data_IF_770895632976
#
_entry.id   IF_770895632976
#
_cell.length_a   1.000
_cell.length_b   1.000
_cell.length_c   1.000
_cell.angle_alpha   90.00
_cell.angle_beta   90.00
_cell.angle_gamma   90.00
#
_symmetry.space_group_name_H-M   'P 1'
#
loop_
_entity.id
_entity.type
_entity.pdbx_description
1 polymer ?
#
# COMPACT_ATOMS: atom_id res chain seq x y z
N UNK A 1 0.29 -19.29 17.81
CA UNK A 1 0.32 -19.60 16.79
C UNK A 1 1.93 -19.98 15.91
N UNK A 2 2.03 -20.43 15.30
CA UNK A 2 3.76 -20.51 15.19
C UNK A 2 4.03 -19.19 14.36
N UNK A 3 5.25 -18.79 14.74
CA UNK A 3 5.51 -17.89 13.99
C UNK A 3 5.86 -17.50 12.72
N UNK A 4 5.55 -18.93 11.85
CA UNK A 4 5.08 -19.24 10.51
C UNK A 4 4.57 -17.83 9.61
N UNK A 5 3.35 -17.99 10.78
CA UNK A 5 2.05 -17.18 9.80
C UNK A 5 2.72 -15.66 9.84
N UNK A 6 2.81 -15.45 10.71
CA UNK A 6 2.86 -13.68 10.95
C UNK A 6 4.33 -13.42 9.73
N UNK A 7 5.32 -14.11 9.30
CA UNK A 7 5.74 -13.92 8.21
C UNK A 7 4.96 -14.05 6.66
N UNK A 8 4.41 -14.50 6.57
CA UNK A 8 3.51 -14.70 5.65
C UNK A 8 3.11 -12.96 5.34
N UNK A 9 2.46 -12.98 6.33
CA UNK A 9 1.21 -11.37 6.13
C UNK A 9 2.37 -10.32 6.00
N UNK A 10 3.44 -9.97 6.41
CA UNK A 10 4.32 -9.63 5.76
C UNK A 10 4.87 -9.36 4.77
N UNK A 11 5.67 -9.63 4.10
CA UNK A 11 5.87 -10.55 2.81
C UNK A 11 4.49 -9.96 1.93
N UNK A 12 3.23 -10.32 2.13
CA UNK A 12 1.72 -10.37 1.21
C UNK A 12 2.02 -8.73 1.52
N UNK A 13 2.42 -7.71 2.63
CA UNK A 13 1.79 -6.53 2.49
C UNK A 13 3.11 -5.60 2.03
N UNK A 14 3.98 -6.32 1.76
CA UNK A 14 5.34 -5.52 1.32
C UNK A 14 5.35 -5.92 -0.74
N UNK A 15 4.50 -7.03 -0.68
CA UNK A 15 4.57 -7.20 -2.48
C UNK A 15 3.13 -6.49 -2.36
N UNK A 16 2.00 -5.97 -2.11
CA UNK A 16 0.86 -4.95 -2.17
C UNK A 16 1.34 -3.64 -2.18
N UNK A 17 2.73 -3.21 -1.11
CA UNK A 17 2.47 -2.19 -1.18
C UNK A 17 3.75 -1.71 -2.53
N UNK A 18 4.87 -2.42 -2.50
CA UNK A 18 5.24 -2.17 -4.00
C UNK A 18 4.28 -2.06 -5.67
N UNK A 19 3.49 -3.18 -5.64
CA UNK A 19 2.55 -2.94 -6.68
C UNK A 19 1.75 -1.66 -6.67
N UNK A 20 1.46 -1.21 -5.26
CA UNK A 20 0.70 -0.06 -5.47
C UNK A 20 1.64 1.22 -5.68
N UNK A 21 2.90 1.13 -4.95
CA UNK A 21 3.38 2.29 -5.75
C UNK A 21 3.95 2.17 -7.22
N UNK A 22 4.12 1.34 -7.56
CA UNK A 22 4.34 1.13 -9.03
C UNK A 22 3.36 1.67 -10.40
N UNK A 23 1.95 0.93 -9.43
CA UNK A 23 1.00 1.60 -10.53
C UNK A 23 0.35 3.41 -10.04
N UNK A 24 1.11 3.84 -8.82
CA UNK A 24 1.19 5.27 -8.52
C UNK A 24 2.42 6.01 -9.61
N UNK A 25 3.03 5.15 -10.08
CA UNK A 25 4.23 6.21 -10.58
C UNK A 25 4.12 5.83 -12.01
N UNK A 26 3.06 4.74 -12.50
CA UNK A 26 2.79 4.61 -14.05
C UNK A 26 1.70 5.16 -14.31
N UNK A 27 0.74 5.83 -13.37
CA UNK A 27 -0.37 6.88 -13.93
C UNK A 27 0.31 8.17 -13.92
N UNK A 28 1.07 8.68 -12.81
CA UNK A 28 1.63 9.87 -12.86
C UNK A 28 2.01 10.37 -14.21
N UNK A 29 3.10 9.03 -14.72
CA UNK A 29 3.91 9.65 -15.69
C UNK A 29 3.23 9.39 -17.25
N UNK A 30 1.71 8.20 -16.79
CA UNK A 30 0.98 8.50 -17.99
C UNK A 30 0.37 9.61 -18.51
N UNK A 31 -0.08 9.94 -17.15
CA UNK A 31 -0.82 11.66 -16.95
C UNK A 31 -0.15 12.58 -17.56
N UNK A 32 1.32 12.66 -17.16
CA UNK A 32 2.16 13.90 -17.97
C UNK A 32 1.97 13.69 -19.29
N UNK A 33 2.39 12.66 -19.76
CA UNK A 33 2.87 12.60 -21.13
C UNK A 33 1.58 12.73 -21.99
N UNK A 34 0.56 12.49 -21.34
CA UNK A 34 -0.70 12.96 -21.91
C UNK A 34 -1.42 14.57 -22.23
N UNK A 35 -1.25 15.11 -21.00
CA UNK A 35 -1.67 16.37 -21.08
C UNK A 35 -0.43 17.41 -20.81
N UNK A 36 1.03 17.21 -20.62
CA UNK A 36 1.70 18.13 -20.84
C UNK A 36 2.24 19.09 -19.28
N UNK A 37 0.76 18.68 -18.57
CA UNK A 37 0.71 19.43 -17.00
C UNK A 37 1.26 19.25 -16.08
N UNK A 38 2.40 19.20 -15.57
CA UNK A 38 3.02 19.45 -14.47
C UNK A 38 2.95 19.17 -13.05
N UNK A 39 1.39 20.20 -12.76
CA UNK A 39 0.68 19.77 -11.86
C UNK A 39 -0.46 18.44 -11.47
N UNK A 40 -0.42 17.80 -12.56
CA UNK A 40 -0.36 16.14 -12.58
C UNK A 40 0.53 15.05 -12.07
N UNK A 41 1.42 15.60 -12.42
CA UNK A 41 2.91 15.37 -11.74
C UNK A 41 2.80 14.80 -10.08
N UNK A 42 2.86 16.30 -9.87
CA UNK A 42 3.17 16.29 -8.33
C UNK A 42 1.35 16.52 -7.54
N UNK A 43 0.61 16.38 -8.38
CA UNK A 43 -0.52 15.30 -7.45
C UNK A 43 -0.37 14.08 -7.34
N UNK A 44 0.21 13.35 -8.35
CA UNK A 44 0.22 11.54 -8.32
C UNK A 44 1.77 11.54 -7.62
N UNK A 45 2.62 12.25 -7.49
CA UNK A 45 3.61 12.68 -6.48
C UNK A 45 3.68 12.24 -5.29
N UNK A 46 2.34 13.27 -4.66
CA UNK A 46 1.74 13.44 -3.27
C UNK A 46 0.90 12.19 -3.14
N UNK A 47 -0.29 11.76 -4.31
CA UNK A 47 -1.26 10.63 -3.86
C UNK A 47 -0.56 9.56 -3.91
N UNK A 48 0.94 8.98 -4.28
CA UNK A 48 1.26 7.80 -3.68
C UNK A 48 2.22 7.57 -2.61
N UNK A 49 2.57 8.68 -1.65
CA UNK A 49 2.53 8.23 -0.19
C UNK A 49 1.61 8.31 0.38
N UNK A 50 0.42 9.21 0.37
CA UNK A 50 -1.18 8.86 0.85
C UNK A 50 -1.56 7.48 0.21
N UNK A 51 -1.31 6.42 -0.55
CA UNK A 51 -2.04 5.70 -1.16
C UNK A 51 -1.04 4.45 -0.15
N UNK A 52 0.37 4.98 0.06
CA UNK A 52 1.27 4.12 0.13
C UNK A 52 0.06 3.44 2.10
N UNK A 53 0.08 5.04 2.35
CA UNK A 53 -0.32 5.01 3.77
C UNK A 53 -1.53 4.39 3.98
N UNK A 54 -2.64 4.71 3.42
CA UNK A 54 -3.74 3.91 3.35
C UNK A 54 -3.52 1.80 3.40
N UNK A 55 -2.64 1.54 2.19
CA UNK A 55 -2.82 0.40 2.29
C UNK A 55 -1.91 -0.12 3.70
N UNK A 56 -0.60 0.33 4.38
CA UNK A 56 -0.20 0.25 5.62
C UNK A 56 -1.56 0.11 6.44
N UNK A 57 -2.26 1.27 6.84
CA UNK A 57 -3.66 1.00 7.98
C UNK A 57 -4.41 0.18 7.63
N UNK A 58 -4.66 -0.54 6.47
CA UNK A 58 -5.46 -1.55 6.33
C UNK A 58 -4.87 -2.97 6.85
N UNK A 59 -3.76 -3.20 6.28
CA UNK A 59 -3.30 -4.37 6.48
C UNK A 59 -2.81 -4.59 8.69
N UNK A 60 -2.30 -2.87 8.53
CA UNK A 60 -2.92 -3.11 10.50
C UNK A 60 -3.84 -3.06 11.18
N UNK A 61 -4.69 -2.75 10.31
CA UNK A 61 -6.11 -2.99 10.26
C UNK A 61 -6.38 -4.31 10.44
N UNK A 62 -6.04 -5.31 9.53
CA UNK A 62 -6.27 -7.01 9.20
C UNK A 62 -5.26 -7.68 10.65
N UNK A 63 -4.03 -6.97 10.62
CA UNK A 63 -3.18 -7.66 11.69
C UNK A 63 -4.29 -7.46 13.30
N UNK A 64 -3.97 -6.01 13.63
CA UNK A 64 -4.93 -5.78 14.83
C UNK A 64 -6.79 -6.86 14.89
N UNK A 65 -7.24 -6.83 13.97
CA UNK A 65 -8.73 -7.93 13.53
C UNK A 65 -8.00 -9.40 14.29
N UNK A 66 -6.85 -9.63 13.44
CA UNK A 66 -6.66 -11.08 13.63
C UNK A 66 -5.84 -10.99 15.65
N UNK A 67 -5.20 -10.29 15.75
CA UNK A 67 -4.53 -10.66 16.85
C UNK A 67 -6.08 -10.16 18.16
N UNK A 68 -7.51 -9.78 18.08
CA UNK A 68 -8.60 -10.03 18.86
C UNK A 68 -8.99 -11.23 18.74
N UNK A 69 -8.48 -11.81 17.92
CA UNK A 69 -9.29 -13.39 17.46
C UNK A 69 -8.43 -14.46 17.87
N UNK A 70 -6.97 -14.13 18.36
CA UNK A 70 -6.27 -15.32 18.74
C UNK A 70 -6.32 -14.92 20.41
N UNK A 71 -6.80 -13.62 20.74
CA UNK A 71 -6.55 -13.31 21.93
C UNK A 71 -7.81 -14.23 22.93
N UNK A 72 -8.85 -14.53 21.92
CA UNK A 72 -10.14 -15.05 22.44
C UNK A 72 -9.97 -16.80 22.48
N UNK A 73 -8.88 -16.95 22.23
CA UNK A 73 -8.58 -18.53 22.87
C UNK A 73 -7.64 -18.61 23.60
#
# INVERSE_FOLDING_TARGET
MTDHDRHGTRRISRIAALLMAVFFVAIGAAGFQRTGDSSLLLLFLVLAPVGFGVVMLLFRGVDFVLDSLNRRR
#
